data_IF_866814302325
#
_entry.id   IF_866814302325
#
_cell.length_a   1.000
_cell.length_b   1.000
_cell.length_c   1.000
_cell.angle_alpha   90.00
_cell.angle_beta   90.00
_cell.angle_gamma   90.00
#
_symmetry.space_group_name_H-M   'P 1'
#
loop_
_entity.id
_entity.type
_entity.pdbx_description
1 polymer ?
#
# COMPACT_ATOMS: atom_id res chain seq x y z
N UNK A 1 3.83 42.70 -19.52
CA UNK A 1 3.48 41.74 -18.03
C UNK A 1 3.27 39.99 -18.44
N UNK A 2 4.10 39.64 -17.66
CA UNK A 2 4.55 38.21 -18.23
C UNK A 2 3.61 37.86 -16.64
N UNK A 3 2.63 36.96 -17.18
CA UNK A 3 2.13 35.86 -16.23
C UNK A 3 2.65 34.40 -15.89
N UNK A 4 3.39 35.09 -14.50
CA UNK A 4 4.26 33.61 -13.97
C UNK A 4 3.25 32.46 -14.11
N UNK A 5 3.31 31.70 -14.63
CA UNK A 5 2.72 30.33 -14.70
C UNK A 5 3.29 29.70 -12.98
N UNK A 6 2.76 29.41 -12.06
CA UNK A 6 2.83 29.15 -10.87
C UNK A 6 2.66 27.32 -11.28
N UNK A 7 3.85 26.44 -11.55
CA UNK A 7 3.69 25.24 -11.93
C UNK A 7 3.53 24.51 -10.48
N UNK A 8 2.04 24.62 -10.33
CA UNK A 8 2.30 23.51 -8.37
C UNK A 8 0.86 22.90 -8.37
N UNK A 9 -0.02 23.21 -9.66
CA UNK A 9 -1.52 22.35 -9.45
C UNK A 9 -1.28 21.52 -10.91
N UNK A 10 -0.72 20.22 -9.95
CA UNK A 10 -0.92 18.91 -10.98
C UNK A 10 -1.94 18.72 -9.93
N UNK A 11 -3.19 18.87 -9.76
CA UNK A 11 -4.24 18.49 -9.02
C UNK A 11 -4.81 17.63 -9.48
N UNK A 12 -5.42 16.42 -8.91
CA UNK A 12 -6.38 15.66 -9.22
C UNK A 12 -7.49 16.13 -9.71
N UNK A 13 -7.92 17.04 -10.35
CA UNK A 13 -8.92 17.77 -10.89
C UNK A 13 -9.45 17.06 -12.26
N UNK A 14 -8.76 16.02 -13.05
CA UNK A 14 -8.96 14.94 -13.89
C UNK A 14 -10.01 13.74 -13.22
N UNK A 15 -9.62 13.48 -12.12
CA UNK A 15 -10.73 12.29 -11.47
C UNK A 15 -11.72 12.09 -11.53
N UNK A 16 -12.78 11.68 -11.50
CA UNK A 16 -14.15 11.56 -11.73
C UNK A 16 -14.37 12.01 -9.98
N UNK A 17 -15.35 12.91 -9.41
CA UNK A 17 -15.75 12.70 -8.38
C UNK A 17 -16.40 12.16 -7.33
N UNK A 18 -16.52 11.27 -8.05
CA UNK A 18 -17.58 10.20 -7.98
C UNK A 18 -17.23 8.77 -8.05
N UNK A 19 -17.30 7.81 -6.87
CA UNK A 19 -17.17 6.76 -6.69
C UNK A 19 -18.12 5.59 -7.63
N UNK A 20 -17.77 4.84 -8.57
CA UNK A 20 -18.87 3.99 -8.40
C UNK A 20 -19.80 3.18 -7.46
N UNK A 21 -21.47 3.31 -7.98
CA UNK A 21 -22.21 2.94 -6.23
C UNK A 21 -21.71 1.52 -5.72
N UNK A 22 -21.80 0.68 -6.45
CA UNK A 22 -21.00 0.04 -5.65
C UNK A 22 -19.71 -0.11 -4.89
N UNK A 23 -18.73 0.58 -5.43
CA UNK A 23 -17.79 0.28 -4.82
C UNK A 23 -17.48 1.35 -3.35
N UNK A 24 -18.77 2.61 -3.50
CA UNK A 24 -18.79 3.62 -2.69
C UNK A 24 -20.20 2.63 -1.24
N UNK A 25 -21.25 1.92 -1.77
CA UNK A 25 -21.19 0.87 -0.91
C UNK A 25 -20.51 -0.16 0.02
N UNK A 26 -19.43 -0.75 -0.89
CA UNK A 26 -18.30 -1.69 0.18
C UNK A 26 -17.67 -0.66 1.08
N UNK A 27 -17.65 0.74 0.87
CA UNK A 27 -16.85 1.40 1.39
C UNK A 27 -17.31 1.60 2.80
N UNK A 28 -18.42 1.91 2.78
CA UNK A 28 -19.77 2.37 3.90
C UNK A 28 -19.80 1.73 4.80
N UNK A 29 -18.88 0.33 4.71
CA UNK A 29 -19.39 -0.79 5.96
C UNK A 29 -18.69 0.04 6.92
N UNK A 30 -19.76 -0.18 8.04
CA UNK A 30 -19.50 0.75 9.39
C UNK A 30 -18.58 0.37 10.07
N UNK A 31 -18.33 -1.06 10.37
CA UNK A 31 -17.15 -1.69 11.28
C UNK A 31 -16.73 -2.91 10.05
N UNK A 32 -15.21 -2.95 11.43
CA UNK A 32 -15.01 -4.25 10.68
C UNK A 32 -15.33 -5.49 10.67
N UNK A 33 -16.35 -5.67 11.20
CA UNK A 33 -17.52 -6.96 11.48
C UNK A 33 -18.41 -6.90 10.55
N UNK A 34 -18.31 -6.16 9.77
CA UNK A 34 -19.81 -5.75 8.73
C UNK A 34 -18.80 -6.11 7.55
N UNK A 35 -17.53 -5.52 7.58
CA UNK A 35 -16.69 -6.04 6.19
C UNK A 35 -16.83 -7.33 5.82
N UNK A 36 -16.60 -7.79 4.45
CA UNK A 36 -16.88 -9.13 4.05
C UNK A 36 -15.16 -9.64 4.37
N UNK A 37 -15.00 -11.04 4.96
CA UNK A 37 -14.05 -11.07 5.79
C UNK A 37 -12.57 -11.47 4.82
N UNK A 38 -13.34 -12.05 3.35
CA UNK A 38 -12.34 -12.41 2.42
C UNK A 38 -12.07 -13.51 2.81
N UNK A 39 -11.27 -14.10 1.73
CA UNK A 39 -11.24 -16.11 1.56
C UNK A 39 -9.28 -15.43 2.32
N UNK A 40 -9.30 -16.41 3.21
CA UNK A 40 -7.80 -16.96 3.65
C UNK A 40 -7.41 -17.92 3.11
N UNK A 41 -6.02 -17.59 2.71
CA UNK A 41 -5.01 -19.02 1.91
C UNK A 41 -3.58 -18.82 2.77
N UNK A 42 -3.06 -20.14 2.48
CA UNK A 42 -1.70 -19.65 2.66
C UNK A 42 -0.43 -20.76 1.20
N UNK A 43 0.56 -20.18 1.49
CA UNK A 43 1.33 -20.80 0.01
C UNK A 43 2.43 -21.11 0.92
N UNK A 44 3.35 -21.97 -0.08
CA UNK A 44 4.53 -22.46 0.53
C UNK A 44 5.40 -21.67 -0.26
N UNK A 45 6.23 -21.34 -0.11
CA UNK A 45 7.27 -20.22 -0.78
C UNK A 45 8.65 -19.37 -0.34
N UNK A 46 10.07 -19.66 -0.49
CA UNK A 46 10.87 -19.38 -0.04
C UNK A 46 11.43 -19.66 1.77
N UNK A 47 10.67 -21.28 1.48
CA UNK A 47 11.23 -21.44 3.18
C UNK A 47 9.81 -20.76 4.24
N UNK A 48 8.79 -20.24 4.05
CA UNK A 48 8.21 -19.32 4.38
C UNK A 48 6.65 -20.57 4.46
N UNK A 49 5.49 -20.18 5.15
CA UNK A 49 4.18 -20.12 4.56
C UNK A 49 3.59 -18.84 4.76
N UNK A 50 3.25 -18.23 3.54
CA UNK A 50 2.89 -17.09 3.20
C UNK A 50 1.08 -16.88 3.60
N UNK A 51 0.73 -16.12 4.19
CA UNK A 51 -0.65 -15.77 4.92
C UNK A 51 -1.64 -14.71 3.85
N UNK A 52 -2.43 -15.21 3.44
CA UNK A 52 -3.02 -14.21 2.52
C UNK A 52 -4.66 -13.84 2.71
N UNK A 53 -5.23 -12.63 2.30
CA UNK A 53 -6.69 -12.50 2.13
C UNK A 53 -7.04 -12.06 1.12
N UNK A 54 -8.12 -12.60 0.45
CA UNK A 54 -8.42 -12.17 -0.57
C UNK A 54 -10.24 -12.31 -0.96
N UNK A 55 -10.74 -11.30 -1.88
CA UNK A 55 -11.63 -10.63 -2.45
C UNK A 55 -11.80 -10.62 -3.47
N UNK A 56 -13.33 -10.39 -3.87
CA UNK A 56 -13.72 -10.84 -5.51
C UNK A 56 -13.34 -11.93 -6.43
N UNK A 57 -13.80 -12.00 -7.58
CA UNK A 57 -13.77 -13.56 -8.13
C UNK A 57 -12.63 -13.72 -8.49
N UNK A 58 -12.04 -15.28 -8.86
CA UNK A 58 -10.94 -15.80 -8.96
C UNK A 58 -10.71 -15.43 -10.42
N UNK A 59 -11.55 -15.13 -11.72
CA UNK A 59 -11.41 -14.95 -12.70
C UNK A 59 -10.89 -12.97 -12.96
N UNK A 60 -10.87 -12.82 -12.35
CA UNK A 60 -10.99 -11.49 -12.21
C UNK A 60 -9.44 -11.05 -12.22
N UNK A 61 -9.05 -9.66 -12.90
CA UNK A 61 -7.83 -9.70 -12.81
C UNK A 61 -7.34 -8.96 -11.42
N UNK A 62 -6.15 -9.82 -11.12
CA UNK A 62 -5.01 -10.11 -9.90
C UNK A 62 -4.12 -8.64 -9.43
N UNK A 63 -5.28 -8.16 -8.44
CA UNK A 63 -4.47 -7.26 -7.62
C UNK A 63 -3.88 -7.85 -6.36
N UNK A 64 -2.65 -8.09 -6.46
CA UNK A 64 -2.03 -7.81 -5.07
C UNK A 64 -1.12 -6.91 -4.34
N UNK A 65 -1.60 -6.88 -3.14
CA UNK A 65 -1.89 -5.75 -2.31
C UNK A 65 -0.34 -6.14 -1.09
N UNK A 66 0.53 -4.92 -0.97
CA UNK A 66 1.30 -4.93 0.22
C UNK A 66 1.21 -4.52 1.54
N UNK A 67 1.33 -4.96 2.77
CA UNK A 67 0.89 -3.40 3.62
C UNK A 67 2.42 -3.14 3.95
N UNK A 68 2.64 -1.90 4.55
CA UNK A 68 3.53 -1.18 5.48
C UNK A 68 3.98 -2.20 6.95
N UNK A 69 5.54 -1.39 7.11
CA UNK A 69 5.97 -2.21 8.47
C UNK A 69 5.24 -2.29 9.63
N UNK A 70 4.92 -2.91 10.57
CA UNK A 70 4.22 -3.43 11.82
C UNK A 70 2.29 -3.65 11.45
N UNK A 71 2.22 -3.67 10.22
CA UNK A 71 0.80 -4.03 9.67
C UNK A 71 0.61 -5.53 8.90
N UNK A 72 -0.18 -5.67 8.56
CA UNK A 72 -0.59 -7.12 8.18
C UNK A 72 -1.44 -6.51 6.68
N UNK A 73 -2.10 -8.10 5.90
CA UNK A 73 -2.81 -7.50 5.18
C UNK A 73 -4.36 -7.36 5.63
N UNK A 74 -4.90 -7.30 6.88
CA UNK A 74 -5.80 -6.83 7.48
C UNK A 74 -5.97 -5.31 6.91
N UNK A 75 -4.92 -4.38 6.90
CA UNK A 75 -5.57 -3.15 6.65
C UNK A 75 -5.99 -2.65 5.76
N UNK A 76 -6.21 -3.56 4.71
CA UNK A 76 -7.30 -3.41 3.09
C UNK A 76 -8.57 -3.89 3.60
N UNK A 77 -9.13 -4.18 4.56
CA UNK A 77 -10.21 -4.53 5.07
C UNK A 77 -11.63 -3.67 4.38
N UNK A 78 -11.41 -2.75 4.08
CA UNK A 78 -12.14 -1.63 3.07
C UNK A 78 -12.10 -1.62 1.49
N UNK A 79 -10.70 -1.21 1.72
CA UNK A 79 -9.83 -1.44 0.04
C UNK A 79 -10.07 -2.95 -0.73
N UNK A 80 -10.07 -3.76 -0.14
CA UNK A 80 -10.11 -5.09 -0.54
C UNK A 80 -11.74 -5.28 -1.53
N UNK A 81 -12.29 -5.44 -0.46
CA UNK A 81 -14.04 -5.47 -1.07
C UNK A 81 -14.62 -4.48 -1.63
N UNK A 82 -13.73 -3.16 -1.70
CA UNK A 82 -14.66 -2.10 -2.88
C UNK A 82 -13.70 -2.24 -3.90
N UNK A 83 -12.73 -2.69 -3.84
CA UNK A 83 -11.77 -2.82 -5.43
C UNK A 83 -12.00 -4.09 -6.00
N UNK A 84 -13.25 -5.03 -5.17
CA UNK A 84 -13.44 -6.06 -6.00
C UNK A 84 -14.57 -6.09 -6.36
N UNK A 85 -15.24 -5.22 -6.11
CA UNK A 85 -16.80 -4.44 -6.50
C UNK A 85 -16.11 -3.75 -7.47
N UNK A 86 -15.26 -3.54 -7.58
CA UNK A 86 -14.68 -2.35 -9.21
C UNK A 86 -14.28 -3.91 -10.20
N UNK A 87 -14.09 -5.14 -9.87
CA UNK A 87 -13.74 -6.13 -10.45
C UNK A 87 -12.52 -7.02 -10.82
N UNK A 88 -11.62 -6.36 -9.55
CA UNK A 88 -10.95 -6.80 -9.01
C UNK A 88 -10.38 -8.40 -8.25
N UNK A 89 -9.53 -9.41 -8.59
CA UNK A 89 -9.34 -10.33 -7.49
C UNK A 89 -8.01 -9.41 -6.62
N UNK A 90 -8.72 -9.08 -5.47
CA UNK A 90 -7.79 -8.06 -4.35
C UNK A 90 -7.20 -9.66 -3.46
N UNK A 91 -6.18 -9.78 -3.99
CA UNK A 91 -4.88 -10.64 -2.82
C UNK A 91 -3.96 -9.85 -1.86
N UNK A 92 -4.27 -9.23 -0.62
CA UNK A 92 -4.06 -8.89 0.80
C UNK A 92 -2.52 -9.67 1.00
N UNK A 93 -1.24 -9.87 0.99
CA UNK A 93 -0.37 -10.81 1.47
C UNK A 93 0.20 -10.14 2.69
N UNK A 94 0.21 -11.37 3.95
CA UNK A 94 1.10 -10.72 5.10
C UNK A 94 2.50 -10.89 4.31
N UNK A 95 3.23 -9.95 4.83
CA UNK A 95 4.97 -9.68 4.30
C UNK A 95 5.43 -10.75 5.20
N UNK A 96 6.78 -10.99 5.30
CA UNK A 96 7.02 -11.64 6.07
C UNK A 96 7.39 -11.76 7.44
N UNK A 97 7.64 -12.06 8.80
CA UNK A 97 7.30 -11.61 9.79
C UNK A 97 6.20 -10.68 10.46
N UNK A 98 5.39 -10.88 9.68
CA UNK A 98 4.09 -9.87 9.84
C UNK A 98 2.84 -11.06 9.52
N UNK A 99 1.62 -10.84 10.38
CA UNK A 99 0.31 -10.82 10.17
C UNK A 99 0.55 -12.77 10.49
N UNK A 100 0.13 -13.68 9.64
CA UNK A 100 0.08 -15.07 9.22
C UNK A 100 1.24 -15.47 8.84
N UNK A 101 2.66 -14.60 8.32
CA UNK A 101 3.61 -15.16 7.46
C UNK A 101 4.59 -15.69 7.97
N UNK A 102 5.46 -16.92 8.39
CA UNK A 102 6.08 -17.04 8.56
C UNK A 102 6.55 -18.94 8.79
N UNK A 103 7.62 -18.82 9.31
CA UNK A 103 8.79 -18.62 10.37
C UNK A 103 9.49 -17.50 9.26
N UNK A 104 10.08 -16.14 9.88
CA UNK A 104 10.87 -15.50 9.56
C UNK A 104 12.08 -15.73 9.33
N UNK A 105 13.15 -15.79 7.78
CA UNK A 105 13.90 -16.51 7.44
C UNK A 105 15.28 -15.64 7.51
N UNK A 106 15.11 -14.45 8.39
CA UNK A 106 16.14 -13.55 8.99
C UNK A 106 16.79 -12.43 7.36
N UNK A 107 16.02 -12.35 6.62
CA UNK A 107 16.02 -11.40 4.93
C UNK A 107 15.46 -10.57 5.12
N UNK A 108 16.06 -9.65 5.54
CA UNK A 108 15.61 -8.03 6.16
C UNK A 108 15.36 -7.20 4.75
N UNK A 109 16.63 -7.10 4.25
CA UNK A 109 16.84 -6.37 2.74
C UNK A 109 15.62 -5.75 1.87
N UNK A 110 15.04 -4.97 1.53
CA UNK A 110 14.13 -4.99 0.33
C UNK A 110 14.14 -5.36 -0.72
N UNK A 111 15.19 -6.01 -1.24
CA UNK A 111 15.49 -6.88 -2.44
C UNK A 111 15.41 -8.60 -2.15
N UNK A 112 15.76 -8.66 -0.71
CA UNK A 112 15.59 -9.73 -0.07
C UNK A 112 13.65 -9.76 -0.08
N UNK A 113 12.96 -9.30 0.77
CA UNK A 113 11.79 -9.63 0.28
C UNK A 113 11.15 -9.60 -0.55
N UNK A 114 11.54 -8.51 -2.00
CA UNK A 114 11.00 -8.55 -2.85
C UNK A 114 11.52 -10.14 -4.16
N UNK A 115 12.54 -10.54 -3.81
CA UNK A 115 12.64 -12.03 -4.13
C UNK A 115 12.01 -12.93 -3.64
N UNK A 116 12.06 -12.73 -1.86
CA UNK A 116 10.93 -13.88 -1.45
C UNK A 116 9.08 -13.64 -2.03
N UNK A 117 8.99 -12.75 -2.11
CA UNK A 117 7.66 -11.92 -2.50
C UNK A 117 7.50 -12.58 -3.77
N UNK A 118 7.99 -12.61 -5.30
CA UNK A 118 8.55 -13.06 -6.13
C UNK A 118 8.00 -14.69 -5.75
N UNK A 119 9.12 -15.26 -5.66
CA UNK A 119 8.69 -16.67 -5.45
C UNK A 119 7.15 -16.60 -4.93
N UNK A 120 6.34 -16.15 -3.70
CA UNK A 120 5.75 -16.41 -3.29
C UNK A 120 4.28 -16.19 -4.80
N UNK A 121 4.43 -15.10 -5.52
CA UNK A 121 3.49 -14.46 -6.55
C UNK A 121 3.27 -15.47 -7.82
N UNK A 122 4.33 -16.36 -7.49
CA UNK A 122 4.57 -17.49 -8.38
C UNK A 122 4.28 -18.58 -8.16
N UNK A 123 4.44 -19.23 -6.83
CA UNK A 123 3.79 -20.30 -6.09
C UNK A 123 2.37 -20.14 -5.96
N UNK A 124 1.74 -18.83 -5.94
CA UNK A 124 -0.14 -18.86 -5.86
C UNK A 124 -0.38 -18.75 -7.02
N UNK A 125 0.54 -18.90 -8.01
CA UNK A 125 0.21 -18.70 -9.85
C UNK A 125 -0.97 -17.34 -10.06
N UNK A 126 0.22 -16.24 -9.38
CA UNK A 126 -0.03 -14.98 -9.73
C UNK A 126 0.21 -14.22 -10.78
N UNK A 127 2.04 -15.12 -11.59
CA UNK A 127 2.62 -14.47 -12.42
C UNK A 127 2.27 -14.44 -13.67
N UNK A 128 1.10 -13.42 -14.03
CA UNK A 128 0.20 -12.80 -15.46
C UNK A 128 0.94 -11.69 -15.59
N UNK A 129 0.41 -11.59 -16.83
CA UNK A 129 -0.17 -10.42 -17.50
C UNK A 129 -0.24 -9.43 -17.22
N UNK A 130 -1.71 -9.69 -16.78
CA UNK A 130 -2.67 -8.81 -15.55
C UNK A 130 -2.46 -8.80 -14.18
N UNK A 131 -1.33 -9.39 -13.68
CA UNK A 131 -0.91 -8.72 -12.32
C UNK A 131 -0.74 -7.39 -12.10
N UNK A 132 -1.28 -6.69 -11.43
CA UNK A 132 -0.93 -5.15 -10.85
C UNK A 132 -0.36 -5.32 -9.65
N UNK A 133 0.72 -5.00 -8.88
CA UNK A 133 1.34 -5.09 -7.84
C UNK A 133 1.38 -3.57 -7.10
N UNK A 134 0.22 -3.55 -5.66
CA UNK A 134 0.21 -2.51 -4.82
C UNK A 134 1.30 -2.56 -3.54
N UNK A 135 1.38 -1.81 -3.12
CA UNK A 135 2.49 -1.69 -2.03
C UNK A 135 1.58 0.03 -1.28
N UNK A 136 2.05 -0.32 0.13
CA UNK A 136 1.83 0.84 1.17
C UNK A 136 3.12 0.98 1.77
N UNK A 137 3.66 1.98 1.82
CA UNK A 137 4.73 2.14 2.98
C UNK A 137 5.94 1.18 2.84
N UNK A 138 6.40 0.37 3.37
CA UNK A 138 7.54 -0.72 3.45
C UNK A 138 7.34 -1.61 2.40
N UNK A 139 6.14 -2.08 1.87
CA UNK A 139 5.44 -3.16 1.03
C UNK A 139 5.52 -2.18 -0.52
N UNK A 140 5.28 -0.98 -0.43
CA UNK A 140 5.32 0.14 -1.77
C UNK A 140 7.07 -0.41 -2.30
N UNK A 141 7.82 0.28 -1.12
CA UNK A 141 9.80 -0.22 -1.13
C UNK A 141 9.74 -1.64 -2.03
N UNK A 142 9.31 -2.74 -1.67
CA UNK A 142 9.20 -4.14 -1.31
C UNK A 142 8.52 -4.13 -3.55
N UNK A 143 7.17 -3.87 -3.25
CA UNK A 143 6.84 -3.76 -4.71
C UNK A 143 7.79 -2.90 -5.86
N UNK A 144 8.16 -1.85 -5.83
CA UNK A 144 8.98 -1.35 -6.51
C UNK A 144 10.32 -1.85 -7.29
N UNK A 145 10.75 -3.03 -6.33
CA UNK A 145 12.20 -4.00 -6.21
C UNK A 145 11.44 -5.22 -7.18
N UNK A 146 10.48 -5.38 -6.93
CA UNK A 146 9.32 -6.89 -7.71
C UNK A 146 9.88 -7.18 -9.41
N UNK A 147 10.31 -5.87 -9.89
CA UNK A 147 10.79 -6.46 -11.27
C UNK A 147 12.49 -6.83 -11.03
N UNK A 148 13.17 -6.62 -10.11
CA UNK A 148 14.53 -6.53 -10.18
C UNK A 148 14.90 -8.20 -10.11
N UNK A 149 13.42 -8.26 -9.36
CA UNK A 149 13.47 -9.81 -9.10
C UNK A 149 13.18 -11.18 -10.26
N UNK A 150 12.42 -10.23 -11.49
CA UNK A 150 12.63 -10.96 -12.61
C UNK A 150 10.94 -11.73 -13.04
N UNK A 151 10.10 -10.59 -12.39
CA UNK A 151 8.67 -10.43 -12.71
C UNK A 151 8.02 -9.30 -13.52
N UNK A 152 7.05 -9.35 -13.91
CA UNK A 152 6.79 -7.93 -15.04
C UNK A 152 5.07 -7.78 -14.89
N UNK A 153 4.95 -6.71 -13.55
CA UNK A 153 3.32 -7.01 -13.22
C UNK A 153 3.12 -5.64 -14.64
N UNK A 154 1.88 -5.74 -14.41
CA UNK A 154 1.04 -4.93 -15.72
C UNK A 154 1.11 -3.24 -14.79
N UNK A 155 1.47 -2.88 -14.03
CA UNK A 155 1.58 -2.20 -13.58
C UNK A 155 1.98 -2.18 -12.25
N UNK A 156 2.93 -1.07 -11.10
CA UNK A 156 2.96 -1.00 -9.61
C UNK A 156 2.06 0.81 -9.22
N UNK A 157 1.62 0.57 -8.13
CA UNK A 157 1.33 1.34 -7.66
C UNK A 157 1.65 1.47 -5.92
N UNK A 158 2.73 2.82 -6.00
CA UNK A 158 3.65 2.67 -4.98
C UNK A 158 2.50 3.69 -4.00
N UNK A 159 2.05 3.11 -3.09
CA UNK A 159 0.95 3.80 -1.79
C UNK A 159 2.02 4.71 -0.80
N UNK A 160 1.65 5.76 -0.97
CA UNK A 160 2.80 6.55 0.26
C UNK A 160 4.39 6.00 0.49
N UNK A 161 4.86 5.71 -0.45
CA UNK A 161 6.58 4.85 -0.57
C UNK A 161 7.42 5.95 0.46
N UNK A 162 8.28 5.68 1.40
CA UNK A 162 9.06 6.41 1.92
C UNK A 162 10.09 6.98 1.49
N UNK A 163 10.23 8.52 1.68
CA UNK A 163 11.37 8.69 1.27
C UNK A 163 12.22 9.64 2.91
N UNK A 164 13.13 8.30 2.98
CA UNK A 164 13.13 9.60 4.56
C UNK A 164 15.10 8.61 4.68
N UNK A 165 15.48 9.40 5.64
CA UNK A 165 17.37 9.28 5.51
C UNK A 165 16.50 8.17 6.68
N UNK A 166 18.05 7.23 7.01
CA UNK A 166 18.36 6.16 7.94
C UNK A 166 18.41 6.33 9.05
N UNK A 167 18.99 7.42 9.78
CA UNK A 167 18.43 7.93 11.31
C UNK A 167 16.59 7.92 11.50
N UNK A 168 16.32 8.73 10.19
CA UNK A 168 14.73 8.53 10.92
C UNK A 168 13.95 7.37 10.69
N UNK A 169 14.04 6.36 9.77
CA UNK A 169 14.00 5.19 10.02
C UNK A 169 14.25 4.48 11.12
N UNK A 170 15.24 4.52 11.55
CA UNK A 170 15.53 4.29 13.09
C UNK A 170 14.72 5.20 14.34
N UNK A 171 14.51 6.09 13.91
CA UNK A 171 13.79 6.72 15.34
C UNK A 171 12.38 5.52 15.20
N UNK A 172 11.92 5.35 14.23
CA UNK A 172 10.47 4.69 14.02
C UNK A 172 10.66 3.23 14.84
N UNK A 173 11.81 2.64 15.20
CA UNK A 173 12.01 1.21 15.86
C UNK A 173 11.47 1.80 17.38
N UNK A 174 11.06 3.24 17.64
CA UNK A 174 11.45 3.66 19.26
C UNK A 174 9.79 4.59 19.18
N UNK A 175 8.94 3.89 18.46
CA UNK A 175 7.65 4.64 18.60
C UNK A 175 6.69 4.16 19.41
N UNK A 176 6.36 5.23 20.24
CA UNK A 176 5.81 4.89 21.91
C UNK A 176 4.04 4.20 21.65
N UNK A 177 3.45 4.11 20.18
CA UNK A 177 2.33 3.97 19.57
C UNK A 177 3.06 2.37 18.92
N UNK A 178 3.45 2.84 17.90
CA UNK A 178 3.58 1.71 17.16
C UNK A 178 4.86 0.50 17.56
N UNK A 179 4.60 -0.48 18.13
CA UNK A 179 5.59 -1.36 18.64
C UNK A 179 4.52 -2.68 18.74
N UNK A 180 5.28 -3.56 19.09
CA UNK A 180 4.51 -5.00 19.39
C UNK A 180 4.10 -4.76 20.32
N UNK A 181 2.73 -5.32 20.98
CA UNK A 181 1.93 -5.52 22.45
C UNK A 181 1.62 -6.84 22.46
N UNK A 182 1.09 -7.46 24.07
CA UNK A 182 0.86 -8.81 24.32
C UNK A 182 -0.79 -8.48 24.11
N UNK A 183 -1.42 -7.43 23.57
CA UNK A 183 -3.06 -7.53 23.87
C UNK A 183 -3.37 -6.86 22.88
N UNK A 184 -4.81 -7.13 21.69
CA UNK A 184 -5.06 -6.36 21.26
C UNK A 184 -5.70 -5.06 21.83
N UNK A 185 -6.38 -5.33 23.18
CA UNK A 185 -6.65 -4.14 23.86
C UNK A 185 -6.38 -3.30 24.36
N UNK A 186 -5.02 -3.33 24.75
CA UNK A 186 -3.97 -2.82 25.05
C UNK A 186 -3.42 -1.89 23.85
N UNK A 187 -3.28 -1.96 22.92
CA UNK A 187 -3.30 -1.48 21.44
C UNK A 187 -3.85 -0.73 21.26
N UNK A 188 -5.16 -1.46 20.60
CA UNK A 188 -6.20 -0.22 20.99
C UNK A 188 -6.30 0.73 22.08
N UNK A 189 -6.23 0.91 23.18
CA UNK A 189 -6.43 2.05 23.62
C UNK A 189 -5.00 3.20 23.16
N UNK A 190 -3.98 2.82 22.89
CA UNK A 190 -2.98 3.81 22.56
C UNK A 190 -2.91 4.21 21.25
N UNK A 191 -3.41 3.36 20.35
CA UNK A 191 -3.73 3.79 19.15
C UNK A 191 -5.54 4.88 19.24
N UNK A 192 -5.94 4.65 19.75
CA UNK A 192 -7.29 5.32 19.91
C UNK A 192 -7.33 6.78 20.18
N UNK A 193 -5.84 6.69 21.67
CA UNK A 193 -5.50 8.30 21.95
C UNK A 193 -4.45 9.12 20.91
N UNK A 194 -3.42 8.40 19.82
CA UNK A 194 -3.02 8.96 18.86
C UNK A 194 -3.52 8.91 17.41
N UNK A 195 -4.36 8.60 17.44
CA UNK A 195 -5.02 8.49 15.97
C UNK A 195 -6.66 8.96 16.04
N UNK A 196 -7.22 10.31 16.07
CA UNK A 196 -8.06 10.41 15.97
C UNK A 196 -9.05 10.30 15.07
N UNK A 197 -8.32 10.41 13.97
CA UNK A 197 -8.78 10.89 12.18
C UNK A 197 -9.09 8.79 11.48
N UNK A 198 -8.85 8.22 12.36
CA UNK A 198 -9.65 6.63 12.18
C UNK A 198 -10.26 6.24 12.31
N UNK A 199 -11.54 5.47 11.65
CA UNK A 199 -12.48 4.33 11.90
C UNK A 199 -12.29 3.17 13.19
N UNK A 200 -13.24 2.70 13.63
CA UNK A 200 -12.61 1.82 15.06
C UNK A 200 -12.47 0.62 14.05
N UNK A 201 -13.24 0.01 12.77
CA UNK A 201 -12.34 -0.74 12.37
C UNK A 201 -10.76 -0.69 12.07
N UNK A 202 -10.38 0.72 11.54
CA UNK A 202 -8.89 1.03 11.16
C UNK A 202 -7.67 0.96 12.56
N UNK A 203 -8.33 1.19 13.47
CA UNK A 203 -8.21 0.87 14.63
C UNK A 203 -7.71 -0.54 14.94
N UNK A 204 -8.73 -1.34 15.02
CA UNK A 204 -9.40 -2.64 15.27
C UNK A 204 -8.27 -3.65 14.43
N UNK A 205 -8.08 -3.50 12.83
CA UNK A 205 -7.35 -3.78 12.26
C UNK A 205 -5.81 -3.38 12.48
N UNK A 206 -5.27 -2.78 12.72
CA UNK A 206 -3.88 -1.93 12.92
C UNK A 206 -3.87 -2.78 14.90
N UNK A 207 -4.71 -2.62 15.41
CA UNK A 207 -4.36 -3.19 16.94
C UNK A 207 -3.87 -4.66 17.21
N UNK A 208 -4.83 -5.41 15.95
CA UNK A 208 -4.57 -6.83 15.72
C UNK A 208 -3.18 -7.33 15.20
N UNK A 209 -3.33 -6.36 14.19
CA UNK A 209 -1.11 -6.49 13.58
C UNK A 209 -0.51 -5.95 14.08
N UNK A 210 -0.39 -5.43 15.41
CA UNK A 210 0.61 -5.18 16.48
C UNK A 210 0.85 -5.96 17.37
N UNK A 211 -0.18 -6.96 17.40
CA UNK A 211 0.15 -7.91 18.00
C UNK A 211 1.20 -9.41 17.71
N UNK A 212 0.85 -9.38 15.93
CA UNK A 212 1.44 -10.46 15.34
C UNK A 212 2.48 -9.96 14.03
N UNK A 213 3.35 -9.34 14.54
CA UNK A 213 4.95 -8.77 13.81
C UNK A 213 5.40 -9.42 14.66
N UNK A 214 7.19 -9.93 14.36
CA UNK A 214 8.45 -10.12 14.65
C UNK A 214 9.02 -8.82 15.20
N UNK A 215 9.29 -8.21 16.42
CA UNK A 215 10.46 -6.87 16.44
C UNK A 215 11.40 -6.83 16.26
N UNK A 216 11.97 -7.60 15.80
CA UNK A 216 13.62 -7.90 15.97
C UNK A 216 13.92 -8.02 14.33
N UNK A 217 12.54 -8.61 13.34
CA UNK A 217 12.57 -8.29 12.00
C UNK A 217 12.19 -6.99 11.39
N UNK A 218 10.63 -6.64 12.39
CA UNK A 218 10.75 -5.01 11.82
C UNK A 218 11.88 -4.03 12.18
N UNK A 219 12.57 -3.87 13.61
CA UNK A 219 13.56 -3.26 13.88
C UNK A 219 15.11 -3.57 12.33
N UNK A 220 14.90 -4.69 12.06
CA UNK A 220 15.85 -5.61 11.13
C UNK A 220 15.58 -4.24 9.94
N UNK A 221 14.46 -4.50 9.25
CA UNK A 221 14.40 -3.80 8.03
C UNK A 221 14.15 -2.01 8.22
N UNK A 222 13.79 -1.64 9.53
CA UNK A 222 14.08 -0.47 9.41
C UNK A 222 15.45 0.18 9.77
N UNK A 223 16.31 -0.39 10.33
CA UNK A 223 17.74 0.22 10.43
C UNK A 223 19.04 -0.48 9.83
N UNK A 224 18.52 -1.48 9.11
CA UNK A 224 19.53 -1.95 7.96
C UNK A 224 19.27 -1.57 6.15
N UNK A 225 18.00 -1.15 5.94
CA UNK A 225 17.90 -0.86 4.56
C UNK A 225 18.73 0.28 4.13
N UNK A 226 19.81 1.30 5.07
CA UNK A 226 19.91 2.37 4.22
C UNK A 226 19.15 3.50 3.94
N UNK A 227 19.41 4.22 3.02
CA UNK A 227 18.72 5.76 3.48
C UNK A 227 16.58 5.15 2.17
N UNK A 228 16.28 5.75 2.39
CA UNK A 228 14.96 5.09 1.56
C UNK A 228 14.06 6.75 0.55
N UNK A 229 14.42 5.89 -0.41
CA UNK A 229 13.87 7.27 -1.67
C UNK A 229 12.91 7.07 -2.19
N UNK A 230 11.88 6.47 -1.87
CA UNK A 230 10.28 6.27 -2.38
C UNK A 230 10.75 5.79 -3.74
N UNK A 231 11.48 4.40 -3.77
CA UNK A 231 11.74 3.42 -5.17
C UNK A 231 12.53 3.64 -6.45
N UNK A 232 12.90 5.09 -5.92
CA UNK A 232 14.01 5.73 -7.33
C UNK A 232 14.90 5.23 -7.83
N UNK A 233 15.79 4.22 -6.94
CA UNK A 233 16.32 3.36 -7.23
C UNK A 233 16.22 2.53 -7.62
N UNK A 234 15.25 1.42 -7.39
CA UNK A 234 14.88 0.33 -7.80
C UNK A 234 14.06 0.40 -9.10
N UNK A 235 12.54 1.41 -9.30
CA UNK A 235 12.80 1.83 -10.14
C UNK A 235 13.81 2.17 -11.45
N UNK A 236 14.71 2.49 -11.29
CA UNK A 236 16.16 2.67 -11.89
C UNK A 236 16.56 1.65 -12.46
N UNK A 237 15.90 -0.04 -12.31
CA UNK A 237 16.34 -1.12 -12.94
C UNK A 237 15.75 -1.63 -14.33
N UNK A 238 16.48 -1.71 -14.95
CA UNK A 238 16.07 -1.94 -16.39
C UNK A 238 14.91 -3.13 -16.95
N UNK A 239 14.37 -3.79 -15.68
CA UNK A 239 13.33 -4.37 -15.86
C UNK A 239 11.84 -3.79 -15.59
N UNK A 240 12.25 -2.64 -14.79
CA UNK A 240 11.26 -1.70 -14.69
C UNK A 240 10.57 -0.37 -15.64
N UNK A 241 11.94 -0.20 -16.43
CA UNK A 241 11.42 0.72 -17.48
C UNK A 241 10.23 0.62 -18.43
N UNK A 242 9.72 -0.41 -18.26
CA UNK A 242 8.25 -0.74 -19.30
C UNK A 242 7.24 -0.46 -18.48
N UNK A 243 7.33 -0.66 -17.41
CA UNK A 243 6.01 -1.03 -16.77
C UNK A 243 5.67 0.10 -16.30
N UNK A 244 4.02 0.67 -16.46
CA UNK A 244 3.63 1.68 -15.72
C UNK A 244 3.66 1.69 -14.08
N UNK A 245 4.18 2.99 -13.61
CA UNK A 245 4.49 2.98 -11.92
C UNK A 245 3.29 4.05 -11.86
N UNK A 246 2.53 4.01 -10.62
CA UNK A 246 1.88 5.17 -10.21
C UNK A 246 2.35 5.50 -8.83
N UNK A 247 2.68 6.40 -8.12
CA UNK A 247 3.32 6.87 -7.05
C UNK A 247 2.26 7.61 -6.60
N UNK A 248 1.10 7.33 -5.28
CA UNK A 248 0.12 7.61 -4.76
C UNK A 248 0.33 8.58 -3.33
N UNK A 249 0.76 9.44 -2.85
CA UNK A 249 1.43 9.95 -1.76
C UNK A 249 0.17 10.58 -0.90
N UNK A 250 0.29 10.88 0.28
CA UNK A 250 -0.32 11.28 0.92
C UNK A 250 -0.25 13.14 1.20
N UNK A 251 -0.84 13.98 1.70
CA UNK A 251 -0.93 15.33 1.79
C UNK A 251 0.34 15.92 2.66
N UNK A 252 1.49 16.48 2.43
CA UNK A 252 2.43 16.77 3.00
C UNK A 252 2.31 17.55 4.51
N UNK A 253 1.15 18.39 4.73
CA UNK A 253 0.29 19.10 5.62
C UNK A 253 -0.11 17.65 6.75
N UNK A 254 -0.38 16.72 6.45
CA UNK A 254 -1.05 15.98 7.12
C UNK A 254 0.30 14.54 7.27
N UNK A 255 1.23 14.96 7.20
CA UNK A 255 2.02 13.71 7.31
C UNK A 255 2.64 12.70 6.83
N UNK A 256 2.39 12.79 4.98
CA UNK A 256 3.22 11.69 4.22
C UNK A 256 4.78 11.58 4.21
N UNK A 257 4.94 10.49 3.62
CA UNK A 257 6.90 10.02 3.90
C UNK A 257 7.06 10.96 2.30
N UNK A 258 6.22 11.02 1.47
CA UNK A 258 6.93 11.87 0.31
C UNK A 258 6.90 13.02 0.20
N UNK A 259 7.88 13.98 0.79
CA UNK A 259 8.03 15.48 0.83
C UNK A 259 8.08 16.21 -0.71
N UNK A 260 7.45 17.04 -1.03
CA UNK A 260 7.19 17.75 -1.92
C UNK A 260 8.50 18.34 -3.19
N UNK A 261 9.48 18.45 -2.46
CA UNK A 261 10.95 18.58 -2.67
C UNK A 261 11.45 17.53 -3.66
N UNK A 262 11.04 15.89 -3.26
CA UNK A 262 11.20 14.79 -3.82
C UNK A 262 10.07 14.75 -5.54
N UNK A 263 9.08 15.15 -5.10
CA UNK A 263 7.96 15.28 -6.46
C UNK A 263 8.44 15.35 -7.66
N UNK A 264 9.25 16.45 -7.86
CA UNK A 264 10.00 16.20 -9.52
C UNK A 264 10.73 15.14 -10.05
N UNK A 265 11.22 14.52 -8.89
CA UNK A 265 12.48 13.55 -9.45
C UNK A 265 11.78 12.46 -10.02
N UNK A 266 10.47 12.20 -8.93
CA UNK A 266 9.66 10.71 -8.74
C UNK A 266 9.08 11.30 -10.48
N UNK A 267 8.09 12.56 -10.68
CA UNK A 267 7.60 12.90 -12.03
C UNK A 267 8.16 12.70 -13.25
N UNK A 268 9.79 12.95 -13.02
CA UNK A 268 10.80 12.50 -14.17
C UNK A 268 11.13 11.42 -14.51
N UNK A 269 10.57 10.56 -12.74
CA UNK A 269 11.23 8.74 -13.30
C UNK A 269 9.71 8.22 -14.02
N UNK A 270 8.34 8.13 -13.31
CA UNK A 270 7.25 7.46 -13.92
C UNK A 270 6.50 8.22 -14.70
N UNK A 271 6.76 9.97 -15.14
CA UNK A 271 5.83 10.54 -15.81
C UNK A 271 4.98 11.65 -14.60
N UNK A 272 4.60 12.93 -14.83
CA UNK A 272 4.38 13.84 -14.04
C UNK A 272 2.45 13.47 -14.15
N UNK A 273 1.71 12.49 -14.83
CA UNK A 273 0.66 12.56 -14.65
C UNK A 273 0.63 11.26 -13.77
N UNK A 274 1.15 10.54 -13.63
CA UNK A 274 1.35 9.42 -12.59
C UNK A 274 1.98 9.40 -10.87
N UNK A 275 2.12 11.06 -10.68
CA UNK A 275 2.26 11.17 -9.48
C UNK A 275 1.02 11.89 -8.85
N UNK A 276 0.27 11.14 -8.14
CA UNK A 276 -0.96 11.80 -7.19
C UNK A 276 -0.69 12.12 -5.96
N UNK A 277 -0.99 13.19 -5.39
CA UNK A 277 -1.48 13.76 -4.14
C UNK A 277 -2.72 13.64 -3.81
N UNK A 278 -3.00 12.72 -2.91
CA UNK A 278 -4.73 12.33 -2.07
C UNK A 278 -4.96 13.17 -1.25
N UNK A 279 -5.88 14.01 -1.27
CA UNK A 279 -5.82 15.30 -0.68
C UNK A 279 -6.62 15.15 1.18
N UNK A 280 -6.01 15.63 1.79
CA UNK A 280 -6.21 15.11 3.08
C UNK A 280 -5.53 13.66 3.85
N UNK A 281 -5.13 13.04 3.20
CA UNK A 281 -4.44 11.93 3.33
C UNK A 281 -3.11 12.05 4.41
N UNK A 282 -2.98 11.00 5.20
CA UNK A 282 -2.22 11.11 5.52
C UNK A 282 -0.96 10.10 5.53
N UNK A 283 0.12 9.52 6.07
CA UNK A 283 1.24 8.74 5.62
C UNK A 283 0.11 7.24 5.03
N UNK A 284 -0.76 6.91 5.69
CA UNK A 284 -1.93 5.52 5.56
C UNK A 284 -2.41 6.06 5.33
N UNK A 285 -3.43 6.42 3.51
CA UNK A 285 -4.30 7.34 2.96
C UNK A 285 -5.30 6.23 2.74
N UNK A 286 -5.18 5.02 3.00
CA UNK A 286 -6.45 3.88 3.70
C UNK A 286 -7.33 3.71 5.44
N UNK A 287 -6.43 4.28 6.11
CA UNK A 287 -6.51 4.39 7.37
C UNK A 287 -7.49 5.86 7.45
N UNK A 288 -8.76 6.25 7.09
CA UNK A 288 -9.22 7.85 6.94
C UNK A 288 -10.31 7.04 7.44
N UNK A 289 -11.33 8.20 8.16
CA UNK A 289 -12.90 8.36 8.12
C UNK A 289 -13.73 8.36 7.03
N UNK A 290 -12.78 8.31 5.76
CA UNK A 290 -13.59 8.65 4.40
C UNK A 290 -12.47 8.34 3.43
N UNK A 291 -12.00 6.97 2.90
CA UNK A 291 -10.96 6.91 2.12
C UNK A 291 -11.64 7.07 1.03
N UNK A 292 -12.34 7.69 0.68
CA UNK A 292 -12.96 7.78 -1.24
C UNK A 292 -11.82 8.39 -1.84
N UNK A 293 -11.16 9.24 -1.47
CA UNK A 293 -9.99 9.84 -2.08
C UNK A 293 -9.00 8.87 -2.62
N UNK A 294 -8.75 8.25 -1.58
CA UNK A 294 -7.64 7.23 -2.00
C UNK A 294 -8.03 6.10 -2.66
N UNK A 295 -9.09 5.74 -2.82
CA UNK A 295 -9.94 4.42 -3.54
C UNK A 295 -9.81 5.32 -4.89
N UNK A 296 -10.45 6.15 -5.09
CA UNK A 296 -10.68 6.94 -6.58
C UNK A 296 -9.41 6.83 -7.29
N UNK A 297 -7.96 7.43 -6.29
CA UNK A 297 -6.64 7.39 -7.00
C UNK A 297 -6.27 5.91 -7.29
N UNK A 298 -6.58 5.14 -6.48
CA UNK A 298 -6.34 3.80 -6.59
C UNK A 298 -6.85 3.15 -8.13
N UNK A 299 -8.44 3.60 -8.19
CA UNK A 299 -9.44 3.10 -8.94
C UNK A 299 -8.54 3.71 -10.30
N UNK A 300 -8.27 5.09 -10.56
CA UNK A 300 -7.93 5.82 -11.46
C UNK A 300 -6.49 4.96 -12.19
N UNK A 301 -5.72 4.97 -10.86
CA UNK A 301 -4.33 3.60 -11.55
C UNK A 301 -4.56 2.90 -12.22
N UNK A 302 -5.38 2.30 -11.76
CA UNK A 302 -6.36 0.84 -12.25
C UNK A 302 -6.62 0.73 -13.69
N UNK A 303 -7.12 2.29 -14.45
CA UNK A 303 -7.54 2.71 -15.65
C UNK A 303 -8.96 2.69 -15.16
N UNK A 304 -9.84 2.65 -14.27
CA UNK A 304 -11.02 3.07 -14.31
C UNK A 304 -11.34 4.57 -15.19
N UNK A 305 -12.01 4.80 -15.89
CA UNK A 305 -12.95 5.79 -16.10
C UNK A 305 -14.17 5.93 -15.54
N UNK A 306 -14.64 7.41 -15.21
CA UNK A 306 -15.78 7.14 -14.91
C UNK A 306 -16.85 7.43 -16.37
N UNK A 307 -17.95 6.91 -16.78
CA UNK A 307 -18.46 7.08 -17.68
C UNK A 307 -19.23 8.39 -17.94
N UNK A 308 -19.15 9.10 -19.11
CA UNK A 308 -19.35 10.45 -19.02
C UNK A 308 -20.27 10.72 -18.87
N UNK A 309 -20.72 11.47 -17.57
CA UNK A 309 -22.13 11.71 -17.39
C UNK A 309 -22.86 12.59 -18.82
N UNK A 310 -24.04 11.70 -19.31
CA UNK A 310 -24.47 12.14 -20.30
C UNK A 310 -25.10 12.73 -20.17
N UNK A 311 -25.06 13.92 -20.64
CA UNK A 311 -25.39 15.62 -20.62
C UNK A 311 -27.29 15.72 -20.93
N UNK A 312 -28.09 15.63 -20.04
CA UNK A 312 -29.22 15.48 -20.42
C UNK A 312 -29.07 17.47 -20.61
#
# INVERSE_FOLDING_TARGET
MSRTVRSHDVFVSAISDELPAAVAAALSASTLAEAPPGETATFDASGMSWATRAWGNRDDPPLLATHGIMSDGGVYWRLGPALAAAGWRVIAVDLPAHGGTGPWNGRYLRVDTAADLAAFIRAADLDTDRLVALGHSWGAAVVANVPAAGLRPSALILLDPPYLALDGMVAMTRDPVEHRYDSVEEALTNLQAANLGWTDGDLEAKALALTRFDPEAASAVLSRNGDWDAGLAALSHPNAARIPVWILRGEPRSGCLVPEEVVPALAARVGADHVLTIENASHSPMRTRDPAAATLAILHALGWQSEPTSGT
#
